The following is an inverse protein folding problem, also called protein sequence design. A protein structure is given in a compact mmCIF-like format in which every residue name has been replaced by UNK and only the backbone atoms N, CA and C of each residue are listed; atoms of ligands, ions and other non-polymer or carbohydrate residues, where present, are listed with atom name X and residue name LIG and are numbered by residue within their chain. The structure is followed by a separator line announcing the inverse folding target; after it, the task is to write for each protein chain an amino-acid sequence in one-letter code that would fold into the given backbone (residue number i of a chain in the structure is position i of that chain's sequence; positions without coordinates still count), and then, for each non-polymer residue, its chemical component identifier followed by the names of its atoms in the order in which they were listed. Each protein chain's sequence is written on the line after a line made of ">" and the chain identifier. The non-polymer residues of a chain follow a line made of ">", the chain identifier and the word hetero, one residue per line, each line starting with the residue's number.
data_IF_203749456651
#
_entry.id   IF_203749456651
#
_cell.length_a   1.000
_cell.length_b   1.000
_cell.length_c   1.000
_cell.angle_alpha   90.00
_cell.angle_beta   90.00
_cell.angle_gamma   90.00
#
_symmetry.space_group_name_H-M   'P 1'
#
loop_
_entity.id
_entity.type
_entity.pdbx_description
1 polymer ?
#
# COMPACT_ATOMS: atom_id res chain seq x y z
N UNK A 1 23.91 -15.10 -27.39
CA UNK A 1 23.61 -15.08 -25.84
C UNK A 1 22.88 -14.99 -25.84
N UNK A 2 21.96 -16.13 -25.56
CA UNK A 2 20.42 -16.37 -25.29
C UNK A 2 20.30 -15.39 -23.50
N UNK A 3 18.78 -15.18 -23.56
CA UNK A 3 18.78 -14.49 -22.30
C UNK A 3 18.23 -15.67 -21.69
N UNK A 4 18.60 -16.17 -20.51
CA UNK A 4 18.22 -17.11 -19.41
C UNK A 4 16.56 -16.37 -18.65
N UNK A 5 15.49 -16.11 -19.28
CA UNK A 5 14.50 -15.85 -18.71
C UNK A 5 13.67 -16.86 -17.40
N UNK A 6 13.93 -17.91 -17.98
CA UNK A 6 13.39 -19.19 -17.62
C UNK A 6 13.29 -20.12 -16.39
N UNK A 7 13.73 -19.99 -15.23
CA UNK A 7 14.02 -20.20 -13.67
C UNK A 7 13.23 -19.41 -12.71
N UNK A 8 12.14 -18.60 -12.70
CA UNK A 8 11.22 -18.24 -11.87
C UNK A 8 11.10 -18.91 -11.41
N UNK A 9 11.35 -18.93 -9.87
CA UNK A 9 11.07 -19.60 -8.51
C UNK A 9 9.40 -19.29 -8.34
N UNK A 10 8.46 -19.72 -8.30
CA UNK A 10 7.13 -19.07 -7.26
C UNK A 10 6.93 -19.52 -6.00
N UNK A 11 6.72 -18.59 -5.27
CA UNK A 11 6.34 -19.52 -3.91
C UNK A 11 4.93 -19.51 -3.79
N UNK A 12 4.15 -20.53 -3.54
CA UNK A 12 2.69 -21.31 -3.73
C UNK A 12 2.35 -22.12 -2.40
N UNK A 13 1.83 -21.18 -1.57
CA UNK A 13 1.48 -21.86 -0.10
C UNK A 13 2.91 -21.50 0.26
N UNK A 14 3.16 -23.31 0.59
CA UNK A 14 4.62 -23.54 1.91
C UNK A 14 5.30 -23.88 0.64
N UNK A 15 5.38 -24.62 -0.53
CA UNK A 15 6.49 -24.73 -1.65
C UNK A 15 6.61 -23.81 -2.45
N UNK A 16 7.60 -23.91 -3.09
CA UNK A 16 8.19 -23.80 -4.00
C UNK A 16 8.36 -24.23 -5.69
N UNK A 17 7.68 -23.39 -6.12
CA UNK A 17 7.08 -24.61 -7.66
C UNK A 17 7.54 -23.38 -8.79
N UNK A 18 8.47 -24.38 -9.98
CA UNK A 18 9.05 -23.14 -11.06
C UNK A 18 7.43 -22.89 -11.88
N UNK A 19 7.63 -21.12 -11.85
CA UNK A 19 6.38 -20.80 -12.91
C UNK A 19 5.92 -21.94 -13.79
N UNK A 20 6.72 -22.82 -14.63
CA UNK A 20 6.04 -23.39 -15.99
C UNK A 20 5.23 -24.63 -14.91
N UNK A 21 5.58 -24.67 -14.12
CA UNK A 21 4.42 -26.43 -13.78
C UNK A 21 3.02 -25.90 -12.86
N UNK A 22 3.20 -24.56 -12.55
CA UNK A 22 1.52 -23.95 -12.43
C UNK A 22 0.77 -23.91 -13.29
N UNK A 23 -0.45 -24.54 -13.27
CA UNK A 23 -1.78 -24.58 -14.21
C UNK A 23 -2.41 -23.42 -14.09
N UNK A 24 -2.38 -22.26 -12.68
CA UNK A 24 -3.09 -21.54 -12.63
C UNK A 24 -2.67 -20.12 -12.84
N UNK A 25 -3.48 -19.26 -13.43
CA UNK A 25 -2.97 -17.46 -14.01
C UNK A 25 -2.47 -16.89 -12.29
N UNK A 26 -1.35 -17.35 -12.40
CA UNK A 26 -0.28 -16.43 -11.57
C UNK A 26 0.48 -14.98 -12.05
N UNK A 27 0.16 -13.84 -11.82
CA UNK A 27 1.05 -12.94 -12.11
C UNK A 27 2.20 -12.45 -11.46
N UNK A 28 3.38 -12.91 -12.00
CA UNK A 28 4.29 -12.38 -11.00
C UNK A 28 5.12 -11.23 -11.50
N UNK A 29 5.05 -10.10 -10.35
CA UNK A 29 6.12 -8.65 -10.72
C UNK A 29 7.25 -8.90 -9.92
N UNK A 30 8.57 -8.56 -10.81
CA UNK A 30 9.42 -8.31 -9.94
C UNK A 30 10.00 -7.28 -9.20
N UNK A 31 10.75 -7.67 -7.58
CA UNK A 31 11.20 -6.38 -7.31
C UNK A 31 11.43 -5.01 -7.87
N UNK A 32 12.20 -5.38 -8.39
CA UNK A 32 13.64 -4.34 -9.16
C UNK A 32 12.42 -3.07 -9.92
N UNK A 33 10.96 -3.97 -10.36
CA UNK A 33 9.91 -2.69 -10.73
C UNK A 33 9.19 -2.45 -9.86
N UNK A 34 9.05 -3.04 -8.87
CA UNK A 34 8.09 -2.06 -7.41
C UNK A 34 9.30 -1.16 -6.73
N UNK A 35 10.47 -1.29 -6.75
CA UNK A 35 11.90 -0.91 -6.25
C UNK A 35 11.64 0.84 -7.03
N UNK A 36 11.42 0.94 -8.12
CA UNK A 36 11.54 2.36 -9.03
C UNK A 36 10.55 3.34 -8.25
N UNK A 37 9.76 2.71 -7.65
CA UNK A 37 8.79 3.92 -7.49
C UNK A 37 8.52 3.93 -5.74
N UNK A 38 8.56 5.73 -5.78
CA UNK A 38 8.66 6.24 -4.10
C UNK A 38 7.46 6.27 -3.61
N UNK A 39 6.73 4.89 -3.17
CA UNK A 39 5.62 4.56 -2.71
C UNK A 39 5.77 4.16 -1.22
N UNK A 40 4.83 4.67 -0.38
CA UNK A 40 4.69 4.67 1.09
C UNK A 40 4.25 2.90 1.18
N UNK A 41 3.76 2.56 0.27
CA UNK A 41 2.52 0.97 0.57
C UNK A 41 3.13 0.49 -1.34
N UNK A 42 3.98 -0.83 -1.05
CA UNK A 42 4.71 -1.38 -2.37
C UNK A 42 3.41 -1.67 -2.86
N UNK A 43 2.32 -1.65 -2.23
CA UNK A 43 1.08 -2.20 -3.39
C UNK A 43 0.47 -1.02 -3.90
N UNK A 44 0.65 0.08 -3.74
CA UNK A 44 0.60 1.07 -4.85
C UNK A 44 1.50 0.98 -5.81
N UNK A 45 2.52 0.12 -6.16
CA UNK A 45 3.54 0.18 -6.96
C UNK A 45 2.95 -1.23 -8.09
N UNK A 46 2.10 -1.79 -7.55
CA UNK A 46 1.22 -2.78 -8.48
C UNK A 46 -0.10 -2.16 -9.63
N UNK A 47 0.15 -0.91 -9.49
CA UNK A 47 -1.41 -0.08 -10.26
C UNK A 47 -0.90 -0.35 -11.60
N UNK A 48 -1.50 -0.72 -12.53
CA UNK A 48 -1.03 -1.12 -13.88
C UNK A 48 -0.12 -1.80 -14.66
N UNK A 49 0.55 -2.86 -13.30
CA UNK A 49 1.74 -3.41 -13.83
C UNK A 49 0.72 -4.81 -14.33
N UNK A 50 -0.15 -5.22 -13.49
CA UNK A 50 -1.10 -6.67 -13.36
C UNK A 50 -2.29 -6.43 -13.92
N UNK A 51 -2.60 -7.34 -14.36
CA UNK A 51 -3.97 -6.98 -15.54
C UNK A 51 -5.20 -8.10 -14.54
N UNK A 52 -6.16 -7.12 -14.67
CA UNK A 52 -7.66 -7.52 -13.34
C UNK A 52 -7.07 -7.14 -11.91
N UNK A 53 -6.00 -5.97 -11.33
CA UNK A 53 -5.83 -5.60 -10.21
C UNK A 53 -6.30 -4.57 -10.28
N UNK A 54 -7.26 -3.62 -9.52
CA UNK A 54 -7.69 -2.22 -8.97
C UNK A 54 -7.24 -2.24 -7.84
N UNK A 55 -6.55 -0.72 -7.68
CA UNK A 55 -5.92 -0.63 -6.40
C UNK A 55 -6.48 1.24 -6.53
N UNK A 56 -7.13 1.06 -5.48
CA UNK A 56 -7.29 2.70 -5.13
C UNK A 56 -6.80 3.30 -3.78
N UNK A 57 -6.20 3.95 -4.33
CA UNK A 57 -5.81 5.09 -3.29
C UNK A 57 -6.48 6.12 -2.52
N UNK A 58 -6.13 6.13 -1.15
CA UNK A 58 -7.16 7.04 -0.68
C UNK A 58 -6.23 8.34 -0.23
N UNK A 59 -6.70 9.29 0.19
CA UNK A 59 -6.07 10.52 0.10
C UNK A 59 -5.79 10.46 1.96
N UNK A 60 -6.11 10.32 2.44
CA UNK A 60 -6.20 9.73 4.00
C UNK A 60 -5.02 9.44 4.59
N UNK A 61 -4.18 10.07 5.35
CA UNK A 61 -2.58 9.68 5.68
C UNK A 61 -3.70 8.47 6.24
N UNK A 62 -1.91 7.47 6.33
CA UNK A 62 -1.75 6.47 6.84
C UNK A 62 -3.30 5.30 6.27
N UNK A 63 -3.82 5.86 5.67
CA UNK A 63 -4.67 4.83 4.75
C UNK A 63 -4.14 3.99 4.08
N UNK A 64 -4.41 2.45 4.00
CA UNK A 64 -3.73 1.23 3.01
C UNK A 64 -4.57 1.48 2.01
N UNK A 65 -4.07 1.65 0.35
CA UNK A 65 -4.63 1.31 -0.84
C UNK A 65 -6.14 -0.05 -0.68
N UNK A 66 -6.82 0.26 -1.00
CA UNK A 66 -7.69 -0.27 -1.19
C UNK A 66 -7.37 -1.67 -2.56
N UNK A 67 -7.52 -2.89 -2.62
CA UNK A 67 -7.05 -3.05 -3.61
C UNK A 67 -8.22 -4.53 -3.64
N UNK A 68 -8.61 -5.00 -5.15
CA UNK A 68 -9.46 -5.53 -5.67
C UNK A 68 -8.86 -6.27 -6.58
N UNK A 69 -9.42 -7.60 -7.15
CA UNK A 69 -8.62 -8.67 -7.52
C UNK A 69 -10.22 -9.51 -8.57
N UNK A 70 -10.12 -9.09 -9.98
CA UNK A 70 -11.42 -9.52 -10.64
C UNK A 70 -12.55 -8.60 -10.51
N UNK A 71 -12.34 -7.86 -9.78
CA UNK A 71 -13.66 -6.55 -9.06
C UNK A 71 -14.06 -7.37 -7.85
N UNK A 72 -15.46 -6.95 -7.55
CA UNK A 72 -15.89 -7.28 -6.33
C UNK A 72 -16.66 -8.66 -6.34
N UNK A 73 -16.14 -9.66 -5.79
CA UNK A 73 -16.80 -10.80 -5.62
C UNK A 73 -17.75 -10.95 -4.47
N UNK A 74 -17.61 -10.48 -3.41
CA UNK A 74 -18.50 -11.03 -2.20
C UNK A 74 -19.45 -9.11 -1.96
N UNK A 75 -20.28 -8.95 -1.14
CA UNK A 75 -21.17 -8.23 -0.44
C UNK A 75 -20.55 -8.13 0.65
N UNK A 76 -19.93 -8.62 1.38
CA UNK A 76 -19.34 -8.13 2.67
C UNK A 76 -18.33 -8.22 2.63
N UNK A 77 -16.81 -8.73 2.61
CA UNK A 77 -15.35 -8.25 1.91
C UNK A 77 -14.94 -8.72 0.74
N UNK A 78 -14.44 -8.16 0.17
CA UNK A 78 -13.72 -8.42 -1.20
C UNK A 78 -11.96 -8.16 -1.07
N UNK A 79 -11.92 -7.82 0.08
CA UNK A 79 -10.22 -7.88 0.45
C UNK A 79 -9.41 -8.66 0.03
N UNK A 80 -8.31 -8.95 -1.14
CA UNK A 80 -7.03 -10.30 -0.85
C UNK A 80 -6.97 -10.58 0.49
N UNK A 81 -6.27 -11.82 0.31
CA UNK A 81 -5.04 -11.97 1.60
C UNK A 81 -3.53 -12.27 1.18
N UNK A 82 -2.97 -11.19 1.91
CA UNK A 82 -1.51 -10.58 1.65
C UNK A 82 -1.03 -12.13 2.67
N UNK A 83 0.35 -12.43 1.72
CA UNK A 83 1.23 -14.25 2.31
C UNK A 83 2.40 -12.60 2.72
N UNK A 84 3.03 -13.09 2.92
CA UNK A 84 4.57 -12.51 3.29
C UNK A 84 5.35 -13.40 3.92
N UNK A 85 6.35 -14.18 3.17
CA UNK A 85 7.58 -15.43 3.25
C UNK A 85 6.70 -16.22 3.94
N UNK A 86 5.48 -16.35 3.32
CA UNK A 86 4.57 -17.57 3.58
C UNK A 86 3.99 -17.50 4.88
N UNK A 87 3.36 -16.18 5.35
CA UNK A 87 3.06 -15.80 6.58
C UNK A 87 1.38 -15.06 6.12
N UNK A 88 0.56 -15.58 7.07
CA UNK A 88 -0.83 -14.68 6.56
C UNK A 88 -0.74 -13.11 7.55
N UNK A 89 -0.71 -12.01 6.68
CA UNK A 89 -0.92 -10.61 7.38
C UNK A 89 -2.05 -10.41 6.75
N UNK A 90 -2.34 -8.77 7.48
CA UNK A 90 -3.56 -7.85 7.30
C UNK A 90 -3.56 -7.05 6.07
N UNK A 91 -2.01 -6.09 5.95
CA UNK A 91 -1.30 -5.03 5.71
C UNK A 91 -0.29 -5.83 5.08
N UNK A 92 0.57 -4.76 4.38
CA UNK A 92 2.26 -5.12 3.86
C UNK A 92 2.82 -3.57 4.04
N UNK A 93 2.38 -2.70 4.54
CA UNK A 93 2.94 -1.33 4.65
C UNK A 93 3.83 -0.98 5.37
N UNK A 94 4.67 -2.38 6.01
CA UNK A 94 6.26 -2.17 6.66
C UNK A 94 7.16 -2.86 5.72
N UNK A 95 6.62 -3.43 4.68
CA UNK A 95 7.44 -3.74 3.61
C UNK A 95 8.22 -2.47 2.90
N UNK A 96 9.41 -2.58 3.19
CA UNK A 96 10.30 -1.58 1.78
C UNK A 96 10.27 -2.67 0.51
N UNK A 97 9.85 -1.43 -0.45
CA UNK A 97 9.60 -1.65 -2.02
C UNK A 97 11.22 -2.38 -2.16
N UNK A 98 12.29 -2.38 -1.65
CA UNK A 98 13.50 -2.22 -1.69
C UNK A 98 13.93 -4.04 -1.84
N UNK A 99 13.18 -4.43 -0.24
CA UNK A 99 13.28 -6.01 0.41
C UNK A 99 12.78 -7.08 -0.45
N UNK A 100 11.63 -6.08 -1.38
CA UNK A 100 10.92 -7.29 -2.48
C UNK A 100 11.74 -7.89 -3.07
N UNK A 101 11.71 -9.05 -3.50
CA UNK A 101 12.31 -10.18 -4.48
C UNK A 101 11.09 -10.43 -5.48
N UNK A 102 9.98 -10.87 -5.32
CA UNK A 102 8.70 -11.15 -6.22
C UNK A 102 7.76 -10.48 -5.24
N UNK A 103 6.49 -10.10 -6.14
CA UNK A 103 5.29 -10.19 -5.85
C UNK A 103 4.58 -10.80 -6.56
N UNK A 104 4.03 -12.12 -6.38
CA UNK A 104 3.40 -13.04 -7.13
C UNK A 104 1.46 -12.86 -6.50
N UNK A 105 0.93 -12.64 -7.82
CA UNK A 105 -0.80 -12.80 -7.76
C UNK A 105 -1.24 -13.75 -7.71
N UNK A 106 -1.87 -14.46 -7.05
CA UNK A 106 -3.03 -15.79 -7.25
C UNK A 106 -4.25 -15.51 -7.42
N UNK A 107 -5.05 -16.01 -8.50
CA UNK A 107 -5.83 -15.58 -8.63
C UNK A 107 -7.20 -16.98 -8.72
N UNK A 108 -6.64 -17.80 -9.33
CA UNK A 108 -7.46 -19.22 -9.93
C UNK A 108 -7.35 -19.76 -8.59
N UNK A 109 -9.10 -20.65 -8.76
CA UNK A 109 -9.31 -21.68 -7.68
C UNK A 109 -7.92 -22.73 -7.90
N UNK A 110 -7.65 -23.21 -7.74
CA UNK A 110 -6.63 -24.35 -8.06
C UNK A 110 -5.29 -23.47 -7.25
N UNK A 111 -4.48 -22.17 -7.61
CA UNK A 111 -4.01 -21.71 -7.18
C UNK A 111 -3.85 -20.89 -5.85
N UNK A 112 -5.44 -20.79 -5.08
CA UNK A 112 -5.91 -20.24 -3.86
C UNK A 112 -6.31 -21.15 -2.96
N UNK A 113 -6.76 -22.04 -3.28
CA UNK A 113 -7.03 -23.35 -2.74
C UNK A 113 -6.69 -23.55 -1.61
N UNK A 114 -4.95 -23.54 -1.33
CA UNK A 114 -4.69 -23.88 -0.80
C UNK A 114 -4.23 -22.70 1.11
N UNK A 115 -5.06 -21.89 0.34
CA UNK A 115 -5.34 -20.88 1.64
C UNK A 115 -7.00 -20.61 1.88
N UNK A 116 -7.41 -21.56 1.47
CA UNK A 116 -8.71 -21.89 1.62
C UNK A 116 -9.88 -20.87 1.80
N UNK A 117 -10.81 -20.59 2.28
CA UNK A 117 -11.79 -19.45 2.61
C UNK A 117 -10.88 -18.18 2.26
N UNK A 118 -9.93 -17.40 2.96
CA UNK A 118 -9.38 -16.63 3.30
C UNK A 118 -8.72 -16.23 2.24
N UNK A 119 -8.63 -17.14 1.08
CA UNK A 119 -7.66 -16.93 -0.31
C UNK A 119 -9.10 -16.71 -1.34
N UNK A 120 -10.51 -16.70 -1.24
CA UNK A 120 -11.28 -16.72 -2.01
C UNK A 120 -11.46 -15.78 -2.88
N UNK A 121 -11.06 -14.05 -2.60
CA UNK A 121 -11.03 -12.45 -3.09
C UNK A 121 -9.61 -12.68 -3.83
N UNK A 122 -8.72 -13.69 -3.96
CA UNK A 122 -7.02 -13.87 -4.63
C UNK A 122 -6.35 -13.52 -3.49
N UNK A 123 -4.85 -13.90 -3.46
CA UNK A 123 -3.95 -13.72 -2.82
C UNK A 123 -2.61 -12.90 -3.58
N UNK A 124 -1.83 -11.96 -2.37
CA UNK A 124 -1.50 -11.46 -2.84
C UNK A 124 0.32 -11.84 -2.28
N UNK A 125 0.91 -12.99 -2.73
CA UNK A 125 2.10 -13.80 -2.00
C UNK A 125 3.36 -12.33 -2.39
N UNK A 126 4.31 -12.48 -1.36
CA UNK A 126 5.08 -11.36 -1.23
C UNK A 126 6.16 -12.15 -0.88
N UNK A 127 7.79 -12.28 -1.62
CA UNK A 127 8.28 -12.70 -0.89
C UNK A 127 9.73 -12.41 -1.11
N UNK A 128 10.40 -11.98 -0.01
CA UNK A 128 11.32 -10.91 0.78
C UNK A 128 13.25 -11.56 0.03
N UNK A 129 13.80 -10.23 0.02
CA UNK A 129 15.26 -10.69 -0.57
C UNK A 129 15.92 -11.24 0.85
N UNK A 130 16.37 -12.77 0.41
CA UNK A 130 17.08 -13.16 1.67
C UNK A 130 18.74 -12.87 1.47
N UNK A 131 19.29 -12.50 2.26
CA UNK A 131 21.34 -12.69 1.69
C UNK A 131 21.61 -13.76 1.42
N UNK A 132 22.46 -13.63 0.66
CA UNK A 132 23.45 -14.86 0.41
C UNK A 132 24.33 -15.64 1.83
N UNK A 133 24.30 -16.95 1.42
CA UNK A 133 24.53 -17.83 2.34
C UNK A 133 26.31 -17.09 3.02
N UNK A 134 26.29 -16.86 4.47
CA UNK A 134 27.48 -16.47 5.00
C UNK A 134 27.39 -14.96 4.91
N UNK A 135 26.37 -14.24 4.27
CA UNK A 135 26.37 -12.74 4.31
C UNK A 135 25.27 -11.95 4.92
N UNK A 136 25.88 -10.73 5.52
CA UNK A 136 24.83 -10.16 6.28
C UNK A 136 24.39 -8.81 4.92
N UNK A 137 22.94 -8.30 4.74
CA UNK A 137 23.22 -7.15 4.09
C UNK A 137 21.91 -6.51 4.95
N UNK A 138 22.32 -5.19 4.90
CA UNK A 138 21.82 -3.87 5.68
C UNK A 138 21.70 -3.10 4.61
N UNK A 139 20.24 -2.92 4.50
CA UNK A 139 19.50 -1.86 3.53
C UNK A 139 18.97 -0.58 4.15
N UNK A 140 19.20 0.71 4.06
CA UNK A 140 18.11 1.31 4.66
C UNK A 140 17.57 2.22 3.56
N UNK A 141 16.61 2.66 3.40
CA UNK A 141 16.13 3.65 2.41
C UNK A 141 15.03 4.73 3.36
N UNK A 142 15.33 5.91 2.94
CA UNK A 142 14.52 6.77 3.50
C UNK A 142 13.89 7.86 2.33
N UNK A 143 12.91 8.12 2.41
CA UNK A 143 12.32 8.61 1.24
C UNK A 143 11.22 10.11 1.85
N UNK A 144 11.69 11.42 1.78
CA UNK A 144 11.07 12.44 1.91
C UNK A 144 10.19 13.10 0.37
N UNK A 145 8.68 13.87 0.92
CA UNK A 145 8.26 13.89 -0.43
C UNK A 145 7.32 15.18 0.31
N UNK A 146 6.25 15.72 -0.74
CA UNK A 146 5.61 16.89 -0.86
C UNK A 146 4.14 16.34 -1.52
N UNK A 147 3.08 15.78 -0.84
CA UNK A 147 1.80 16.00 -0.99
C UNK A 147 0.94 17.26 -1.31
N UNK A 148 0.64 17.55 -2.83
CA UNK A 148 -0.09 18.73 -3.05
C UNK A 148 -1.62 18.55 -3.91
N UNK A 149 -2.25 18.79 -3.55
CA UNK A 149 -3.55 18.49 -4.45
C UNK A 149 -3.72 19.34 -5.62
N UNK A 150 -3.97 18.65 -6.76
CA UNK A 150 -3.66 19.34 -8.43
C UNK A 150 -4.81 19.69 -8.42
N UNK A 151 -5.87 19.21 -7.90
CA UNK A 151 -7.10 19.70 -8.32
C UNK A 151 -8.42 19.96 -7.74
N UNK A 152 -8.81 21.33 -7.53
CA UNK A 152 -9.82 22.08 -6.25
C UNK A 152 -11.14 22.23 -7.08
N UNK A 153 -12.00 21.57 -6.81
CA UNK A 153 -13.27 21.86 -7.19
C UNK A 153 -13.87 23.41 -7.58
N UNK A 154 -13.98 23.76 -8.69
CA UNK A 154 -14.46 25.14 -9.49
C UNK A 154 -15.23 25.36 -8.51
N UNK A 155 -15.15 26.45 -7.42
CA UNK A 155 -16.50 27.36 -7.20
C UNK A 155 -16.18 28.65 -7.30
N UNK A 156 -17.82 28.97 -7.61
CA UNK A 156 -18.12 30.13 -7.49
C UNK A 156 -17.49 31.60 -6.66
N UNK A 157 -16.82 32.59 -7.07
CA UNK A 157 -16.48 34.09 -5.57
C UNK A 157 -17.95 33.95 -5.59
N UNK A 158 -17.46 35.12 -4.50
CA UNK A 158 -18.86 35.64 -3.87
C UNK A 158 -19.83 36.54 -4.73
N UNK A 159 -19.47 37.25 -5.90
CA UNK A 159 -19.97 38.17 -6.88
C UNK A 159 -21.07 36.98 -7.73
N UNK A 160 -20.50 35.51 -8.20
CA UNK A 160 -20.44 35.25 -8.81
C UNK A 160 -22.09 34.81 -8.25
N UNK A 161 -21.79 33.99 -7.20
CA UNK A 161 -22.87 33.28 -6.16
C UNK A 161 -24.01 34.36 -5.82
N UNK A 162 -23.54 35.94 -5.87
CA UNK A 162 -24.83 36.89 -5.48
C UNK A 162 -25.53 37.30 -7.23
N UNK A 163 -25.17 37.04 -8.10
CA UNK A 163 -25.31 36.74 -9.91
C UNK A 163 -26.55 35.84 -9.72
N UNK A 164 -26.09 34.13 -9.02
CA UNK A 164 -26.16 33.06 -9.87
C UNK A 164 -27.77 33.25 -8.94
N UNK A 165 -27.85 33.85 -7.22
CA UNK A 165 -29.24 33.57 -6.87
C UNK A 165 -29.59 34.65 -6.88
N UNK A 166 -29.63 35.99 -7.53
CA UNK A 166 -30.38 37.05 -7.66
C UNK A 166 -31.41 36.62 -9.17
N UNK A 167 -30.67 36.22 -10.28
CA UNK A 167 -30.97 35.10 -11.45
C UNK A 167 -31.96 34.06 -10.95
N UNK A 168 -31.71 33.40 -9.80
CA UNK A 168 -32.45 32.05 -9.12
C UNK A 168 -33.89 32.92 -8.59
N UNK A 169 -34.04 34.15 -7.96
CA UNK A 169 -35.01 34.42 -7.51
C UNK A 169 -35.79 35.80 -8.46
N UNK A 170 -35.42 35.96 -9.32
CA UNK A 170 -36.25 36.28 -10.46
C UNK A 170 -36.96 35.44 -11.52
N UNK A 171 -36.34 34.45 -11.56
CA UNK A 171 -37.12 33.46 -11.85
C UNK A 171 -37.80 32.63 -11.24
N UNK A 172 -37.89 32.66 -10.26
CA UNK A 172 -38.72 32.01 -9.34
C UNK A 172 -40.38 32.82 -9.09
N UNK A 173 -39.96 34.33 -9.34
CA UNK A 173 -41.08 35.59 -8.93
C UNK A 173 -41.32 35.70 -7.85
N UNK A 174 -40.19 35.54 -6.74
CA UNK A 174 -39.79 35.29 -5.54
C UNK A 174 -39.19 36.49 -4.62
N UNK A 175 -39.73 37.44 -4.22
CA UNK A 175 -39.33 38.27 -2.84
C UNK A 175 -38.47 39.06 -3.29
N UNK A 176 -38.24 40.18 -2.48
CA UNK A 176 -37.83 41.22 -2.74
C UNK A 176 -35.98 41.50 -2.78
N UNK A 177 -34.84 41.96 -3.21
CA UNK A 177 -34.08 41.98 -3.24
C UNK A 177 -33.14 41.67 -1.94
N UNK A 178 -32.34 40.86 -1.92
CA UNK A 178 -31.34 40.19 -0.75
C UNK A 178 -30.83 41.39 -0.31
N UNK A 179 -30.31 41.94 1.23
CA UNK A 179 -29.93 42.47 1.14
C UNK A 179 -28.05 41.98 1.53
N UNK A 180 -26.99 42.27 0.54
CA UNK A 180 -25.76 41.73 0.89
C UNK A 180 -24.77 42.58 1.37
N UNK A 181 -25.36 43.89 1.82
CA UNK A 181 -24.34 45.15 2.57
C UNK A 181 -23.32 44.52 3.27
N UNK A 182 -23.50 43.41 4.54
CA UNK A 182 -22.90 42.36 4.90
C UNK A 182 -22.48 41.78 4.88
N UNK A 183 -21.89 41.10 3.84
CA UNK A 183 -21.56 40.22 3.18
C UNK A 183 -20.61 40.29 2.17
N UNK A 184 -19.48 40.96 2.51
CA UNK A 184 -18.17 41.51 1.85
C UNK A 184 -17.26 40.83 1.95
N UNK A 185 -16.99 39.33 2.15
CA UNK A 185 -16.16 38.66 2.22
C UNK A 185 -16.20 37.56 1.26
N UNK A 186 -14.96 37.17 0.62
CA UNK A 186 -14.59 36.41 -0.21
C UNK A 186 -13.64 34.92 0.04
N UNK A 187 -14.06 34.43 1.17
CA UNK A 187 -13.32 33.69 1.59
C UNK A 187 -12.89 31.97 0.50
N UNK A 188 -11.43 31.77 0.05
CA UNK A 188 -11.28 30.07 -0.42
C UNK A 188 -11.35 29.25 0.55
N UNK A 189 -12.37 28.99 1.16
CA UNK A 189 -12.62 27.47 1.67
C UNK A 189 -11.74 26.66 2.03
N UNK A 190 -11.24 26.15 -0.03
CA UNK A 190 -10.66 25.20 0.03
C UNK A 190 -8.97 25.36 0.39
N UNK A 191 -8.93 26.47 0.29
CA UNK A 191 -7.57 27.08 0.69
C UNK A 191 -7.23 27.39 2.26
N UNK A 192 -8.40 27.21 2.65
CA UNK A 192 -8.25 27.82 4.40
C UNK A 192 -8.34 26.32 4.60
N UNK A 193 -8.65 25.06 4.46
CA UNK A 193 -8.69 23.84 5.06
C UNK A 193 -7.51 22.81 4.41
N UNK A 194 -6.82 23.32 3.16
CA UNK A 194 -5.64 22.70 2.96
C UNK A 194 -4.64 22.97 2.48
N UNK A 195 -3.80 22.07 2.60
CA UNK A 195 -2.29 22.86 2.66
C UNK A 195 -1.57 21.34 1.99
N UNK A 196 -0.13 22.25 1.48
CA UNK A 196 0.80 21.59 1.09
C UNK A 196 1.33 20.57 2.29
N UNK A 197 1.29 18.76 2.26
CA UNK A 197 1.56 17.93 3.76
C UNK A 197 2.97 17.58 3.43
N UNK A 198 3.90 17.39 4.26
CA UNK A 198 5.21 16.37 4.09
C UNK A 198 4.69 15.13 4.30
N UNK A 199 5.72 13.81 3.89
CA UNK A 199 5.20 12.58 3.71
C UNK A 199 7.10 12.38 4.14
N UNK A 200 7.44 11.70 5.46
CA UNK A 200 8.50 11.16 5.38
C UNK A 200 8.40 9.53 5.59
N UNK A 201 9.33 8.66 4.92
CA UNK A 201 9.08 7.08 5.57
C UNK A 201 10.70 6.93 5.22
N UNK A 202 11.17 6.24 6.30
CA UNK A 202 12.16 5.13 6.79
C UNK A 202 12.24 3.70 7.23
N UNK A 203 12.67 3.16 6.62
CA UNK A 203 12.95 1.56 6.29
C UNK A 203 14.13 1.32 6.47
N UNK A 204 14.57 0.53 7.53
CA UNK A 204 15.82 -0.57 7.89
C UNK A 204 15.53 -1.84 8.01
N UNK A 205 16.34 -2.33 6.90
CA UNK A 205 16.23 -3.97 7.00
C UNK A 205 17.35 -4.78 6.85
N UNK A 206 17.67 -5.86 8.03
CA UNK A 206 18.88 -6.45 8.19
C UNK A 206 18.80 -7.87 7.68
N UNK A 207 19.24 -8.24 6.77
CA UNK A 207 19.27 -9.94 6.37
C UNK A 207 20.22 -10.54 6.53
N UNK A 208 20.54 -11.55 7.56
CA UNK A 208 21.62 -12.49 7.89
C UNK A 208 21.05 -14.02 7.62
N UNK A 209 22.02 -14.34 6.69
CA UNK A 209 21.91 -15.89 6.56
C UNK A 209 23.56 -16.47 6.64
N UNK A 210 23.12 -17.36 7.25
CA UNK A 210 24.41 -18.07 7.81
C UNK A 210 24.23 -19.59 7.81
N UNK A 211 24.87 -20.49 8.11
CA UNK A 211 24.45 -22.05 7.77
C UNK A 211 23.54 -22.63 8.66
N UNK A 212 23.48 -22.10 9.79
CA UNK A 212 22.36 -22.78 10.85
C UNK A 212 21.00 -21.92 11.47
N UNK A 213 21.49 -20.43 10.74
CA UNK A 213 20.22 -19.62 10.77
C UNK A 213 19.90 -18.94 9.75
N UNK A 214 18.68 -18.34 9.63
CA UNK A 214 18.74 -17.16 8.84
C UNK A 214 17.75 -16.03 9.77
N UNK A 215 17.94 -15.01 9.47
CA UNK A 215 17.19 -13.86 10.58
C UNK A 215 16.79 -12.46 9.54
N UNK A 216 15.81 -11.98 9.62
CA UNK A 216 15.47 -10.92 8.86
C UNK A 216 15.33 -9.96 10.08
N UNK A 217 15.41 -8.93 10.12
CA UNK A 217 14.83 -7.92 11.27
C UNK A 217 14.60 -6.86 10.31
N UNK A 218 12.87 -6.11 9.77
CA UNK A 218 12.74 -5.00 9.87
C UNK A 218 11.95 -3.85 10.21
N UNK A 219 12.98 -2.51 10.51
CA UNK A 219 11.91 -1.50 11.10
C UNK A 219 11.97 -0.64 9.84
N UNK A 220 10.76 -0.15 10.93
CA UNK A 220 9.82 0.92 9.69
C UNK A 220 9.46 1.60 10.70
N UNK A 221 9.46 3.46 9.92
CA UNK A 221 9.22 4.48 10.44
C UNK A 221 8.48 5.18 9.53
N UNK A 222 6.97 5.50 9.43
CA UNK A 222 6.25 6.74 8.86
C UNK A 222 5.38 7.97 9.58
N UNK A 223 5.71 8.88 9.11
CA UNK A 223 5.44 10.07 9.64
C UNK A 223 4.53 10.72 7.83
N UNK A 224 3.20 11.15 8.06
CA UNK A 224 2.03 11.49 7.11
C UNK A 224 1.80 12.36 7.34
N UNK A 225 1.53 13.51 7.01
CA UNK A 225 1.11 14.67 7.10
C UNK A 225 -0.32 14.66 6.10
N UNK A 226 -1.65 15.12 6.49
CA UNK A 226 -2.54 15.09 5.24
C UNK A 226 -2.78 16.38 5.29
N UNK A 227 -3.09 16.60 3.71
CA UNK A 227 -3.61 17.57 2.36
C UNK A 227 -4.74 18.50 3.04
N UNK A 228 -5.68 17.58 4.15
CA UNK A 228 -6.60 18.34 5.22
C UNK A 228 -6.06 18.48 6.22
N UNK A 229 -5.26 20.38 6.80
CA UNK A 229 -5.23 20.84 8.26
C UNK A 229 -5.65 19.86 9.34
N UNK A 230 -4.97 19.20 10.32
CA UNK A 230 -5.83 18.23 11.65
C UNK A 230 -5.23 17.41 10.99
N UNK A 231 -5.36 17.19 10.25
CA UNK A 231 -5.00 14.96 9.55
C UNK A 231 -3.33 14.71 9.83
N UNK A 232 -3.12 14.36 10.57
CA UNK A 232 -1.76 13.25 10.42
C UNK A 232 -1.84 11.96 10.89
N UNK A 233 -0.62 11.21 10.08
CA UNK A 233 -0.53 9.62 10.74
C UNK A 233 1.18 9.40 10.88
N UNK A 234 1.31 8.79 12.41
CA UNK A 234 2.91 8.48 12.35
C UNK A 234 2.94 6.94 13.16
N UNK A 235 3.21 5.88 12.30
CA UNK A 235 3.61 4.25 12.41
C UNK A 235 4.68 3.77 12.41
N UNK A 236 5.02 3.60 13.84
CA UNK A 236 6.13 2.66 13.74
C UNK A 236 5.99 1.29 14.05
N UNK A 237 6.85 0.63 13.41
CA UNK A 237 6.92 -1.07 12.92
C UNK A 237 7.88 -1.84 13.62
N UNK A 238 8.03 -2.77 13.85
CA UNK A 238 9.09 -3.65 13.59
C UNK A 238 8.75 -5.46 13.94
N UNK A 239 9.43 -5.67 12.69
CA UNK A 239 9.33 -7.06 12.45
C UNK A 239 10.55 -7.85 12.80
N UNK A 240 10.35 -9.22 12.86
CA UNK A 240 11.81 -10.50 13.31
C UNK A 240 10.76 -11.32 12.78
N UNK A 241 11.73 -12.12 11.92
CA UNK A 241 11.68 -13.29 10.67
C UNK A 241 12.75 -14.26 11.66
N UNK A 242 13.10 -15.52 11.93
CA UNK A 242 14.12 -16.26 12.83
C UNK A 242 13.92 -17.45 12.24
N UNK A 243 14.72 -18.06 11.34
CA UNK A 243 15.05 -19.86 11.24
C UNK A 243 16.27 -20.10 11.48
N UNK A 244 15.79 -21.15 12.46
CA UNK A 244 17.08 -21.68 12.72
C UNK A 244 17.16 -23.24 12.65
N UNK A 245 18.23 -23.72 11.61
CA UNK A 245 18.70 -25.28 11.05
C UNK A 245 18.92 -26.17 11.89
N UNK A 246 18.32 -26.60 12.87
CA UNK A 246 19.20 -27.70 14.26
C UNK A 246 19.91 -29.20 13.10
N UNK A 247 19.02 -29.23 12.07
CA UNK A 247 19.81 -30.41 11.56
C UNK A 247 19.44 -29.91 10.41
N UNK A 248 19.72 -30.97 9.25
CA UNK A 248 19.27 -30.86 7.60
C UNK A 248 17.52 -31.32 7.31
N UNK A 249 17.22 -32.06 8.49
CA UNK A 249 16.05 -32.69 8.30
C UNK A 249 14.97 -31.56 9.34
N UNK A 250 15.60 -30.97 10.42
CA UNK A 250 15.05 -30.04 11.40
C UNK A 250 15.13 -28.70 11.23
N UNK A 251 14.27 -27.89 11.41
CA UNK A 251 14.16 -26.03 11.20
C UNK A 251 12.86 -26.00 12.21
N UNK A 252 13.28 -24.93 12.95
CA UNK A 252 12.43 -24.00 13.79
C UNK A 252 12.33 -22.83 13.21
N UNK A 253 11.12 -22.16 13.24
CA UNK A 253 11.11 -20.33 12.59
C UNK A 253 10.20 -20.27 13.39
N UNK A 254 10.31 -18.59 14.08
CA UNK A 254 9.57 -17.70 14.43
C UNK A 254 9.45 -16.54 13.67
N UNK A 255 8.19 -16.13 13.70
CA UNK A 255 7.52 -14.24 13.58
C UNK A 255 7.56 -13.56 14.42
N UNK A 256 7.82 -12.56 14.75
CA UNK A 256 7.15 -11.55 15.76
C UNK A 256 7.11 -9.94 14.88
N UNK A 257 5.87 -9.49 15.00
CA UNK A 257 5.54 -8.35 14.80
C UNK A 257 4.95 -7.67 15.25
N UNK A 258 5.24 -6.16 15.85
CA UNK A 258 4.97 -5.08 16.91
C UNK A 258 4.65 -3.45 15.76
N UNK A 259 3.97 -3.02 16.29
CA UNK A 259 3.63 -1.62 15.84
C UNK A 259 2.62 -1.50 16.67
N UNK A 260 3.21 0.36 16.24
CA UNK A 260 2.48 1.28 17.14
C UNK A 260 2.33 2.56 16.30
N UNK A 261 0.87 2.66 16.23
CA UNK A 261 1.03 4.03 15.17
C UNK A 261 -0.09 5.21 15.90
N UNK A 262 -0.15 6.22 15.60
CA UNK A 262 -0.81 7.21 16.59
C UNK A 262 -1.78 8.03 15.23
N UNK A 263 -3.02 8.54 15.06
CA UNK A 263 -3.49 9.71 13.92
C UNK A 263 -4.54 10.39 14.74
N UNK A 264 -4.32 11.61 13.78
CA UNK A 264 -5.19 12.75 14.11
C UNK A 264 -5.84 12.71 13.47
N UNK A 265 -7.29 13.08 13.28
CA UNK A 265 -7.92 13.64 14.52
C UNK A 265 -8.19 11.59 15.00
N UNK A 266 -8.16 11.33 16.20
CA UNK A 266 -8.12 9.89 16.91
C UNK A 266 -9.92 9.52 16.48
N UNK A 267 -9.62 8.53 15.64
CA UNK A 267 -11.00 7.66 15.51
C UNK A 267 -10.98 6.77 16.62
#
# INVERSE_FOLDING_TARGET
>A
MARNDLDQVVVVGYGTQKKRDVTGSIASVKGADIEKYAVTNPIAALQGKVPGLTITNSGTPGSSPTVRIRGVNSTNSANPLYIVDGQMVDNIDFLNPADIETIDLLRDASSVAIYGLRGANGVIAITTKVSARGKTTVNFQSTVGIQKIIDKIDVTDANGFIKLYNTQLANLVAAPPQDYTNYKANTDWQDLILRDATINTNSLSISNNSEKSTTLINLGYNDQDGVVKYSNFKKFIARLNQEIRITDKIKIGGNFTGFHFRNEPTT
#
